data_IF_953994296974
#
_entry.id   IF_953994296974
#
_cell.length_a   1.000
_cell.length_b   1.000
_cell.length_c   1.000
_cell.angle_alpha   90.00
_cell.angle_beta   90.00
_cell.angle_gamma   90.00
#
_symmetry.space_group_name_H-M   'P 1'
#
loop_
_entity.id
_entity.type
_entity.pdbx_description
1 polymer ?
#
# COMPACT_ATOMS: atom_id res chain seq x y z
N UNK A 1 0.19 9.09 6.46
CA UNK A 1 1.62 8.86 5.37
C UNK A 1 0.71 8.23 4.27
N UNK A 2 0.89 8.76 3.06
CA UNK A 2 0.69 8.37 1.26
C UNK A 2 1.36 8.00 0.43
N UNK A 3 1.24 6.84 -0.27
CA UNK A 3 1.47 5.95 -0.74
C UNK A 3 0.77 6.13 -2.18
N UNK A 4 1.73 6.19 -3.18
CA UNK A 4 1.61 6.73 -4.63
C UNK A 4 2.15 5.74 -5.45
N UNK A 5 1.34 4.93 -5.79
CA UNK A 5 2.10 3.77 -6.90
C UNK A 5 2.44 3.96 -8.04
N UNK A 6 3.50 2.99 -8.34
CA UNK A 6 3.30 3.20 -9.88
C UNK A 6 2.18 3.04 -10.71
N UNK A 7 2.19 3.41 -12.94
CA UNK A 7 1.28 2.89 -13.18
C UNK A 7 1.05 1.25 -13.61
N UNK A 8 -0.06 0.40 -13.32
CA UNK A 8 -0.06 -0.29 -13.25
C UNK A 8 -1.75 -1.08 -14.05
N UNK A 9 -1.07 -2.28 -15.03
CA UNK A 9 -2.08 -3.20 -16.09
C UNK A 9 -3.52 -3.17 -14.88
N UNK A 10 -4.47 -3.10 -15.03
CA UNK A 10 -5.71 -2.79 -13.95
C UNK A 10 -5.66 -2.54 -12.55
N UNK A 11 -6.77 -2.05 -11.71
CA UNK A 11 -6.67 -1.96 -10.07
C UNK A 11 -6.05 -2.04 -9.56
N UNK A 12 -6.07 -3.49 -9.53
CA UNK A 12 -5.50 -5.04 -8.50
C UNK A 12 -4.04 -4.50 -8.60
N UNK A 13 -3.34 -4.53 -9.39
CA UNK A 13 -1.66 -4.16 -9.73
C UNK A 13 -1.21 -2.92 -9.45
N UNK A 14 -2.27 -1.89 -9.94
CA UNK A 14 -1.98 -0.44 -9.24
C UNK A 14 -1.96 -0.13 -8.37
N UNK A 15 -3.05 -0.71 -7.32
CA UNK A 15 -3.10 -1.05 -5.51
C UNK A 15 -2.03 -1.18 -4.71
N UNK A 16 -1.57 -2.71 -5.51
CA UNK A 16 -0.12 -3.46 -4.88
C UNK A 16 0.99 -2.48 -4.84
N UNK A 17 0.96 -1.92 -6.35
CA UNK A 17 2.07 -0.45 -6.47
C UNK A 17 2.21 0.29 -5.29
N UNK A 18 0.90 0.95 -4.89
CA UNK A 18 0.79 2.00 -3.88
C UNK A 18 0.91 1.51 -2.36
N UNK A 19 0.32 0.10 -2.36
CA UNK A 19 0.87 -0.73 -1.05
C UNK A 19 2.31 -0.54 -1.03
N UNK A 20 3.41 -0.62 -1.94
CA UNK A 20 4.21 -0.62 -1.54
C UNK A 20 4.94 0.46 -1.90
N UNK A 21 4.89 1.33 -2.24
CA UNK A 21 5.04 2.65 -1.89
C UNK A 21 5.02 2.92 -0.38
N UNK A 22 4.06 3.26 -0.19
CA UNK A 22 3.85 3.26 1.50
C UNK A 22 4.00 2.79 2.40
N UNK A 23 4.21 1.42 2.02
CA UNK A 23 5.16 0.72 2.87
C UNK A 23 7.09 1.08 3.31
N UNK A 24 7.41 1.10 1.81
CA UNK A 24 9.25 2.06 1.75
C UNK A 24 9.29 3.12 2.87
N UNK A 25 7.48 3.93 2.37
CA UNK A 25 8.25 5.07 3.50
C UNK A 25 8.10 4.81 4.61
N UNK A 26 7.01 4.54 5.21
CA UNK A 26 6.93 4.01 6.49
C UNK A 26 7.65 3.44 6.97
N UNK A 27 8.75 2.28 6.74
CA UNK A 27 9.71 2.07 6.91
C UNK A 27 11.12 2.56 7.05
N UNK A 28 11.37 3.50 6.06
CA UNK A 28 11.92 4.56 5.98
C UNK A 28 11.70 5.68 7.23
N UNK A 29 10.23 5.75 7.94
CA UNK A 29 10.45 7.31 8.75
C UNK A 29 9.77 6.77 9.93
N UNK A 30 9.38 5.31 10.14
CA UNK A 30 8.94 5.10 11.49
C UNK A 30 9.56 3.76 11.59
N UNK A 31 10.56 2.91 10.61
CA UNK A 31 10.50 1.29 11.25
C UNK A 31 9.67 0.86 10.44
N UNK A 32 9.80 -0.96 10.61
CA UNK A 32 9.46 -2.05 9.82
C UNK A 32 8.35 -2.30 10.98
N UNK A 33 8.77 -1.87 12.28
CA UNK A 33 7.28 -2.10 13.65
C UNK A 33 5.78 -1.75 13.04
N UNK A 34 5.95 -0.54 12.07
CA UNK A 34 4.67 -0.04 11.65
C UNK A 34 4.26 -0.27 10.47
N UNK A 35 4.72 -1.08 9.38
CA UNK A 35 5.11 -1.35 8.13
C UNK A 35 3.49 -2.06 8.00
N UNK A 36 3.13 -3.06 8.84
CA UNK A 36 2.01 -4.04 8.24
C UNK A 36 0.06 -2.89 8.42
N UNK A 37 0.23 -2.80 6.96
CA UNK A 37 -0.67 -2.08 6.50
C UNK A 37 -2.32 -2.23 7.10
N UNK A 38 -2.13 -3.83 7.59
CA UNK A 38 -4.04 -4.45 7.96
C UNK A 38 -3.48 -3.83 9.52
N UNK A 39 -2.80 -3.37 9.84
CA UNK A 39 -2.54 -2.26 11.32
C UNK A 39 -2.82 -1.14 10.97
N UNK A 40 -2.64 -0.66 10.22
CA UNK A 40 -2.90 0.31 9.96
C UNK A 40 -4.03 1.39 9.93
N UNK A 41 -4.82 2.85 10.63
CA UNK A 41 -5.97 3.25 10.79
C UNK A 41 -6.26 4.09 9.41
N UNK A 42 -8.08 4.15 9.15
CA UNK A 42 -8.10 4.88 7.96
C UNK A 42 -7.91 4.96 6.79
N UNK A 43 -7.52 3.87 6.32
CA UNK A 43 -7.11 3.61 4.85
C UNK A 43 -7.96 3.72 4.41
N UNK A 44 -7.67 4.80 3.35
CA UNK A 44 -8.42 5.69 1.98
C UNK A 44 -7.91 5.50 0.83
N UNK A 45 -8.21 4.57 -0.31
CA UNK A 45 -8.08 4.03 -1.43
C UNK A 45 -8.46 4.98 -2.48
N UNK A 46 -7.67 5.88 -3.57
CA UNK A 46 -8.43 6.33 -4.71
C UNK A 46 -7.58 5.34 -6.06
N UNK A 47 -8.61 5.03 -6.89
CA UNK A 47 -7.66 4.37 -8.24
C UNK A 47 -8.24 5.36 -9.29
N UNK A 48 -7.43 5.30 -10.24
CA UNK A 48 -8.05 6.34 -11.19
C UNK A 48 -7.02 5.45 -12.57
N UNK A 49 -8.30 5.29 -13.68
CA UNK A 49 -7.31 5.10 -14.83
C UNK A 49 -6.27 6.11 -15.51
N UNK A 50 -5.15 6.30 -15.37
CA UNK A 50 -4.25 7.15 -16.05
C UNK A 50 -4.45 7.57 -17.87
N UNK A 51 -4.39 8.73 -17.85
CA UNK A 51 -4.39 9.10 -19.35
C UNK A 51 -3.41 9.30 -20.25
N UNK A 52 -2.36 8.56 -19.85
CA UNK A 52 -0.62 8.44 -20.24
C UNK A 52 -0.68 7.07 -21.14
N UNK A 53 -1.38 5.98 -20.69
CA UNK A 53 -0.82 4.52 -21.15
C UNK A 53 -2.08 3.80 -21.31
N UNK A 54 -2.49 3.69 -23.02
CA UNK A 54 -2.76 2.06 -23.07
C UNK A 54 -1.41 1.11 -22.91
N UNK A 55 -1.33 0.25 -22.79
CA UNK A 55 0.34 -0.46 -23.19
C UNK A 55 -0.15 -1.83 -23.61
N UNK A 56 0.08 -2.72 -24.89
CA UNK A 56 -0.52 -3.42 -25.80
C UNK A 56 -1.95 -3.43 -25.87
N UNK A 57 -2.91 -2.38 -25.69
CA UNK A 57 -4.10 -2.39 -25.72
C UNK A 57 -4.78 -2.50 -24.59
N UNK A 58 -4.34 -2.43 -22.97
CA UNK A 58 -5.10 -2.66 -21.71
C UNK A 58 -4.81 -1.46 -21.15
N UNK A 59 -5.45 -1.31 -20.27
CA UNK A 59 -5.78 0.50 -19.79
C UNK A 59 -5.11 0.37 -18.48
N UNK A 60 -3.75 1.57 -18.23
CA UNK A 60 -3.58 1.48 -17.27
C UNK A 60 -4.44 2.37 -16.31
N UNK A 61 -3.76 1.88 -14.87
CA UNK A 61 -4.58 2.37 -13.57
C UNK A 61 -3.57 2.80 -12.87
N UNK A 62 -3.43 4.10 -12.59
CA UNK A 62 -2.36 4.59 -10.80
C UNK A 62 -3.44 4.79 -9.35
N UNK A 63 -2.96 3.89 -8.57
CA UNK A 63 -3.57 4.22 -7.36
C UNK A 63 -2.79 4.95 -6.17
N UNK A 64 -3.59 5.83 -5.66
CA UNK A 64 -3.04 6.64 -4.37
C UNK A 64 -3.40 6.09 -2.47
N UNK A 65 -2.61 5.55 -1.67
CA UNK A 65 -3.62 5.47 -0.54
C UNK A 65 -3.24 6.38 0.41
N UNK A 66 -3.83 6.28 1.45
CA UNK A 66 -3.79 7.00 2.93
C UNK A 66 -3.81 6.47 3.71
N UNK A 67 -3.10 5.99 4.45
CA UNK A 67 -3.13 5.55 5.86
C UNK A 67 -2.38 5.90 7.11
N UNK A 68 -2.77 5.87 8.52
CA UNK A 68 -2.24 6.80 9.30
C UNK A 68 -1.27 5.05 9.85
N UNK A 69 0.22 5.08 10.01
CA UNK A 69 0.61 4.02 10.00
C UNK A 69 0.32 3.76 11.69
N UNK A 70 0.37 1.74 12.75
CA UNK A 70 0.37 2.00 13.87
C UNK A 70 1.16 0.79 13.59
N UNK A 71 1.59 0.47 14.91
CA UNK A 71 2.75 -0.47 15.35
C UNK A 71 1.57 -2.21 15.67
N UNK A 72 2.38 -2.83 14.98
CA UNK A 72 1.96 -3.81 15.38
C UNK A 72 1.92 -4.56 16.69
N UNK A 73 0.86 -5.05 17.04
CA UNK A 73 1.17 -5.86 18.35
C UNK A 73 1.50 -7.30 18.38
N UNK A 74 2.43 -7.83 19.59
CA UNK A 74 2.48 -9.08 19.29
C UNK A 74 1.65 -9.75 19.19
N UNK A 75 2.06 -11.02 19.00
CA UNK A 75 0.98 -12.26 18.95
C UNK A 75 1.67 -12.77 20.17
N UNK A 76 0.26 -13.09 21.23
CA UNK A 76 1.18 -14.16 22.54
C UNK A 76 1.50 -15.51 21.55
N UNK A 77 2.86 -15.83 21.89
CA UNK A 77 3.28 -17.28 21.98
C UNK A 77 2.52 -17.93 22.65
N UNK A 78 2.01 -18.62 22.34
CA UNK A 78 0.77 -19.36 23.33
C UNK A 78 1.72 -20.71 23.50
N UNK A 79 1.82 -20.62 25.15
CA UNK A 79 3.23 -21.70 25.66
C UNK A 79 3.29 -23.06 24.79
N UNK A 80 4.26 -23.43 24.19
CA UNK A 80 4.54 -24.71 23.94
C UNK A 80 5.39 -24.97 25.09
N UNK A 81 4.10 -25.70 26.07
CA UNK A 81 4.84 -26.54 27.17
C UNK A 81 5.59 -27.93 26.18
#
# INVERSE_FOLDING_TARGET
MRGLGTQWIGEAGAFEAAKKDWMERVRYDLGESYLDLSHAVELVKRCSRTSIGEAAGQVLYRCEIWARPCKAEFEKAEGRR
#
